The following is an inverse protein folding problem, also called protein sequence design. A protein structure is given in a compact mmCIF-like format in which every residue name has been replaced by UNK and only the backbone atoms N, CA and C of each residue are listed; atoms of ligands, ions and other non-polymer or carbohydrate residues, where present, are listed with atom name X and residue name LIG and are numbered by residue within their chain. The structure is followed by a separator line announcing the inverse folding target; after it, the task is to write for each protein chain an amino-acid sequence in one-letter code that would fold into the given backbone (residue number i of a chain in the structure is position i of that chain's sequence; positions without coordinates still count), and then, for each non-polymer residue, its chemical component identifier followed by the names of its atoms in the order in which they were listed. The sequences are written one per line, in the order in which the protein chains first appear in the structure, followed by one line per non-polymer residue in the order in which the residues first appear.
data_IF_004194971823
#
_entry.id   IF_004194971823
#
_cell.length_a   1.000
_cell.length_b   1.000
_cell.length_c   1.000
_cell.angle_alpha   90.00
_cell.angle_beta   90.00
_cell.angle_gamma   90.00
#
_symmetry.space_group_name_H-M   'P 1'
#
loop_
_entity.id
_entity.type
_entity.pdbx_description
1 polymer ?
#
# COMPACT_ATOMS: atom_id res chain seq x y z
N UNK A 1 -20.72 -3.46 -14.17
CA UNK A 1 -20.00 -2.48 -13.08
C UNK A 1 -18.97 -1.97 -14.15
N UNK A 2 -18.32 -0.74 -13.86
CA UNK A 2 -17.71 0.26 -14.43
C UNK A 2 -16.96 1.15 -13.15
N UNK A 3 -16.05 0.65 -12.59
CA UNK A 3 -15.14 1.64 -11.45
C UNK A 3 -14.40 2.87 -12.03
N UNK A 4 -14.15 3.58 -11.06
CA UNK A 4 -12.90 4.78 -11.12
C UNK A 4 -11.43 4.22 -10.60
N UNK A 5 -10.83 4.65 -11.53
CA UNK A 5 -9.01 4.36 -11.57
C UNK A 5 -8.46 5.29 -11.06
N UNK A 6 -7.80 5.39 -9.70
CA UNK A 6 -6.89 6.05 -9.34
C UNK A 6 -5.63 5.56 -9.39
N UNK A 7 -4.61 6.41 -9.52
CA UNK A 7 -2.97 6.40 -9.14
C UNK A 7 -2.90 7.10 -7.85
N UNK A 8 -2.12 6.00 -7.08
CA UNK A 8 -1.40 6.55 -5.65
C UNK A 8 0.26 6.24 -5.65
N UNK A 9 1.06 7.59 -5.62
CA UNK A 9 1.86 7.83 -5.28
C UNK A 9 2.05 8.21 -4.07
N UNK A 10 2.87 7.25 -3.00
CA UNK A 10 3.37 7.57 -1.73
C UNK A 10 2.42 9.23 -0.67
N UNK A 11 1.32 9.16 -0.86
CA UNK A 11 0.33 9.99 -0.10
C UNK A 11 -0.08 10.53 -1.38
N UNK A 12 0.59 11.19 -2.74
CA UNK A 12 -0.39 12.15 -3.87
C UNK A 12 -1.15 10.78 -4.74
N UNK A 13 -2.70 11.17 -4.28
CA UNK A 13 -3.49 10.74 -5.62
C UNK A 13 -4.09 11.40 -7.00
N UNK A 14 -3.61 10.48 -7.85
CA UNK A 14 -4.21 11.17 -9.25
C UNK A 14 -5.39 10.22 -9.90
N UNK A 15 -6.04 11.10 -10.64
CA UNK A 15 -7.14 10.39 -11.03
C UNK A 15 -6.49 9.45 -12.61
N UNK A 16 -7.32 8.45 -12.40
CA UNK A 16 -7.05 7.60 -13.74
C UNK A 16 -6.04 7.17 -13.43
N UNK A 17 -5.33 5.71 -14.58
CA UNK A 17 -3.95 5.27 -14.45
C UNK A 17 -3.55 5.66 -16.11
N UNK A 18 -1.97 5.55 -16.20
CA UNK A 18 -0.91 5.95 -16.97
C UNK A 18 -1.03 4.20 -18.19
N UNK A 19 -1.70 3.60 -18.80
CA UNK A 19 -1.58 2.75 -20.00
C UNK A 19 -0.75 3.02 -21.20
N UNK A 20 0.66 1.65 -21.17
CA UNK A 20 1.61 1.89 -21.60
C UNK A 20 1.93 0.78 -22.76
N UNK A 21 2.65 0.91 -23.72
CA UNK A 21 3.13 -0.20 -24.62
C UNK A 21 3.58 -1.45 -23.66
N UNK A 22 3.50 -2.52 -23.70
CA UNK A 22 4.28 -4.24 -23.15
C UNK A 22 4.58 -4.64 -24.24
N UNK A 23 5.34 -4.98 -24.92
CA UNK A 23 6.32 -5.99 -25.62
C UNK A 23 6.32 -7.54 -24.86
N UNK A 24 5.13 -8.25 -26.09
CA UNK A 24 5.24 -9.40 -25.18
C UNK A 24 6.62 -10.40 -25.89
N UNK A 25 7.29 -10.73 -24.79
CA UNK A 25 8.47 -11.69 -25.57
C UNK A 25 7.98 -12.81 -26.18
N UNK A 26 9.18 -13.08 -27.41
CA UNK A 26 8.82 -14.29 -28.73
C UNK A 26 7.57 -14.02 -29.90
N UNK A 27 6.42 -13.30 -29.50
CA UNK A 27 5.34 -12.89 -30.22
C UNK A 27 5.62 -11.97 -30.98
N UNK A 28 6.38 -10.96 -30.52
CA UNK A 28 6.70 -9.77 -31.66
C UNK A 28 5.19 -8.97 -31.70
N UNK A 29 4.32 -8.88 -30.45
CA UNK A 29 3.20 -8.07 -29.96
C UNK A 29 3.04 -7.66 -28.93
N UNK A 30 2.62 -6.11 -29.31
CA UNK A 30 2.71 -5.10 -28.52
C UNK A 30 1.06 -4.99 -28.14
N UNK A 31 1.05 -4.98 -26.55
CA UNK A 31 -0.37 -4.75 -25.90
C UNK A 31 -0.47 -3.55 -25.32
N UNK A 32 -1.63 -2.75 -25.09
CA UNK A 32 -1.54 -1.86 -24.10
C UNK A 32 -1.93 -2.56 -22.59
N UNK A 33 -0.75 -2.22 -21.42
CA UNK A 33 -1.29 -2.50 -19.84
C UNK A 33 -0.67 -1.47 -19.09
N UNK A 34 -1.36 -1.23 -17.65
CA UNK A 34 -0.80 -0.82 -16.82
C UNK A 34 0.51 -1.93 -16.43
N UNK A 35 1.83 -1.00 -15.89
CA UNK A 35 3.01 -1.71 -15.98
C UNK A 35 3.30 -1.31 -13.94
N UNK A 36 3.63 -2.22 -13.71
CA UNK A 36 4.27 -1.67 -12.05
C UNK A 36 4.63 -2.36 -11.82
N UNK A 37 5.94 -2.25 -10.77
CA UNK A 37 7.19 -3.09 -10.64
C UNK A 37 8.26 -2.32 -11.67
N UNK A 38 9.43 -3.19 -11.55
CA UNK A 38 10.96 -2.66 -12.39
C UNK A 38 11.49 -3.92 -12.95
N UNK A 39 11.90 -3.89 -13.94
CA UNK A 39 12.92 -5.20 -14.54
C UNK A 39 14.55 -4.92 -13.73
N UNK A 40 14.53 -6.24 -13.63
CA UNK A 40 15.89 -6.74 -13.00
C UNK A 40 16.34 -7.56 -12.10
N UNK A 41 17.57 -7.63 -11.52
CA UNK A 41 17.71 -8.64 -10.51
C UNK A 41 16.94 -7.97 -9.10
N UNK A 42 15.83 -8.95 -8.50
CA UNK A 42 15.34 -8.97 -7.38
C UNK A 42 14.18 -7.78 -7.30
N UNK A 43 13.30 -7.38 -8.97
CA UNK A 43 12.77 -6.53 -9.26
C UNK A 43 11.62 -7.51 -10.15
N UNK A 44 10.87 -7.28 -10.36
CA UNK A 44 9.14 -7.74 -11.05
C UNK A 44 7.80 -7.02 -11.82
N UNK A 45 7.95 -7.35 -13.00
CA UNK A 45 7.04 -6.20 -13.65
C UNK A 45 5.78 -6.81 -13.35
N UNK A 46 4.59 -6.17 -12.56
CA UNK A 46 3.39 -6.57 -12.96
C UNK A 46 2.66 -5.98 -14.16
N UNK A 47 2.23 -6.58 -14.87
CA UNK A 47 1.34 -6.33 -16.07
C UNK A 47 -0.22 -6.59 -16.23
N UNK A 48 -0.79 -5.23 -16.60
CA UNK A 48 -2.26 -5.81 -16.07
C UNK A 48 -2.79 -5.13 -17.29
N UNK A 49 -2.99 -6.49 -18.14
CA UNK A 49 -3.65 -6.13 -20.10
C UNK A 49 -4.82 -4.96 -19.62
N UNK A 50 -5.19 -3.99 -20.86
CA UNK A 50 -6.05 -3.00 -20.76
C UNK A 50 -6.83 -3.44 -22.21
N UNK A 51 -8.01 -3.86 -22.61
CA UNK A 51 -8.56 -3.58 -23.53
C UNK A 51 -9.32 -1.86 -23.85
N UNK A 52 -9.01 -1.33 -24.37
CA UNK A 52 -8.56 0.21 -25.06
C UNK A 52 -10.09 0.35 -25.80
N UNK A 53 -10.85 1.03 -25.63
CA UNK A 53 -11.55 2.29 -26.45
C UNK A 53 -11.69 2.43 -27.71
N UNK A 54 -11.63 1.80 -29.30
CA UNK A 54 -11.23 2.36 -30.34
C UNK A 54 -10.28 3.87 -30.31
N UNK A 55 -10.89 4.82 -30.15
CA UNK A 55 -10.67 5.92 -29.85
C UNK A 55 -9.37 6.36 -29.22
N UNK A 56 -9.14 5.88 -27.89
CA UNK A 56 -8.43 5.74 -26.69
C UNK A 56 -6.79 4.47 -27.43
N UNK A 57 -7.56 3.56 -27.69
CA UNK A 57 -6.53 2.80 -28.34
C UNK A 57 -5.54 3.33 -29.90
N UNK A 58 -6.16 4.15 -30.28
CA UNK A 58 -5.39 4.74 -31.90
C UNK A 58 -4.87 6.22 -31.21
N UNK A 59 -5.00 6.79 -30.38
CA UNK A 59 -4.10 7.42 -29.74
C UNK A 59 -3.16 6.76 -28.87
N UNK A 60 -3.42 5.54 -27.90
CA UNK A 60 -2.10 4.99 -27.48
C UNK A 60 -0.93 4.51 -28.72
N UNK A 61 -1.70 3.70 -29.78
CA UNK A 61 -0.79 3.27 -30.96
C UNK A 61 0.12 4.50 -31.59
N UNK A 62 -0.22 6.02 -31.56
CA UNK A 62 0.80 6.89 -31.93
C UNK A 62 1.63 7.29 -31.08
N UNK A 63 1.24 7.34 -29.62
CA UNK A 63 1.56 8.51 -28.33
C UNK A 63 2.86 6.94 -27.70
N UNK A 64 2.54 5.60 -27.96
CA UNK A 64 2.83 4.97 -26.95
C UNK A 64 2.41 4.81 -25.23
N UNK A 65 1.42 6.01 -25.13
CA UNK A 65 0.60 5.92 -23.95
C UNK A 65 -0.62 6.43 -23.79
N UNK A 66 -1.27 6.48 -22.54
CA UNK A 66 -2.67 6.92 -22.84
C UNK A 66 -3.36 6.81 -21.39
N UNK A 67 -3.84 8.21 -20.81
CA UNK A 67 -4.23 7.53 -19.59
C UNK A 67 -6.09 7.15 -19.82
N UNK A 68 -6.60 6.31 -18.89
CA UNK A 68 -7.68 6.07 -18.54
C UNK A 68 -8.36 6.02 -16.93
N UNK A 69 -9.44 6.46 -17.14
CA UNK A 69 -9.95 7.32 -16.07
C UNK A 69 -10.81 5.84 -15.03
N UNK A 70 -12.10 5.19 -16.35
CA UNK A 70 -13.21 3.98 -15.39
C UNK A 70 -12.73 3.17 -16.45
N UNK A 71 -12.98 1.88 -15.45
CA UNK A 71 -12.91 0.27 -16.04
C UNK A 71 -13.78 -0.90 -15.75
N UNK A 72 -14.11 -1.87 -16.24
CA UNK A 72 -14.91 -3.11 -15.71
C UNK A 72 -13.69 -3.95 -15.66
N UNK A 73 -13.57 -4.96 -14.41
CA UNK A 73 -12.72 -6.03 -14.83
C UNK A 73 -13.19 -7.20 -15.39
N UNK A 74 -12.13 -7.70 -16.05
CA UNK A 74 -12.19 -8.73 -16.84
C UNK A 74 -11.31 -9.76 -17.08
N UNK A 75 -11.26 -11.07 -17.73
CA UNK A 75 -10.63 -12.02 -17.87
C UNK A 75 -10.18 -11.49 -19.09
N UNK A 76 -8.55 -12.73 -19.47
CA UNK A 76 -7.84 -13.08 -20.70
C UNK A 76 -8.68 -14.25 -21.15
N UNK A 77 -8.21 -14.82 -21.85
CA UNK A 77 -8.24 -16.36 -22.48
C UNK A 77 -7.96 -17.11 -21.49
N UNK A 78 -6.59 -17.29 -20.79
CA UNK A 78 -5.98 -17.86 -19.75
C UNK A 78 -6.80 -17.30 -18.39
N UNK A 79 -7.50 -16.89 -18.55
CA UNK A 79 -8.12 -16.70 -17.03
C UNK A 79 -7.50 -15.14 -15.94
N UNK A 80 -6.54 -14.85 -16.65
CA UNK A 80 -6.10 -13.65 -15.96
C UNK A 80 -6.46 -12.46 -15.77
N UNK A 81 -6.72 -11.38 -15.02
CA UNK A 81 -7.25 -10.25 -14.82
C UNK A 81 -6.96 -9.62 -16.05
N UNK A 82 -7.77 -9.00 -16.51
CA UNK A 82 -8.16 -7.88 -17.26
C UNK A 82 -8.54 -6.56 -17.30
N UNK A 83 -8.08 -5.27 -17.33
CA UNK A 83 -9.13 -4.13 -17.73
C UNK A 83 -9.86 -4.08 -18.79
N UNK A 84 -10.73 -4.10 -18.42
CA UNK A 84 -11.99 -3.20 -20.07
C UNK A 84 -11.97 -1.31 -20.11
N UNK A 85 -11.68 -1.31 -20.90
CA UNK A 85 -11.70 0.77 -20.55
C UNK A 85 -13.42 0.89 -21.02
N UNK A 86 -13.21 1.84 -19.67
CA UNK A 86 -15.33 2.31 -19.70
C UNK A 86 -15.13 4.12 -20.24
N UNK A 87 -15.85 4.74 -20.91
CA UNK A 87 -15.81 6.04 -20.72
C UNK A 87 -15.98 6.91 -19.62
N UNK A 88 -17.05 6.08 -18.99
CA UNK A 88 -17.40 6.82 -17.31
C UNK A 88 -17.59 5.43 -16.29
N UNK A 89 -17.39 5.93 -15.10
CA UNK A 89 -17.48 4.99 -14.29
C UNK A 89 -19.07 4.98 -13.60
N UNK A 90 -19.89 3.58 -13.27
CA UNK A 90 -21.42 3.39 -12.77
C UNK A 90 -21.62 3.57 -11.51
N UNK A 91 -20.43 3.40 -10.83
CA UNK A 91 -20.58 3.23 -9.31
C UNK A 91 -19.56 3.70 -8.44
N UNK A 92 -19.89 3.91 -7.08
CA UNK A 92 -18.57 4.56 -6.57
C UNK A 92 -18.62 3.46 -5.16
N UNK A 93 -18.99 2.12 -5.03
CA UNK A 93 -19.21 1.34 -4.26
C UNK A 93 -17.62 0.63 -4.07
N UNK A 94 -16.68 0.83 -4.94
CA UNK A 94 -15.55 0.61 -5.28
C UNK A 94 -14.45 1.15 -6.23
N UNK A 95 -13.32 1.61 -6.58
CA UNK A 95 -12.34 1.63 -7.14
C UNK A 95 -11.51 0.88 -7.62
N UNK A 96 -10.21 0.69 -8.16
CA UNK A 96 -9.28 0.86 -8.79
C UNK A 96 -8.02 1.07 -8.45
N UNK A 97 -7.56 1.00 -7.54
CA UNK A 97 -6.08 1.72 -7.12
C UNK A 97 -4.50 0.97 -7.95
N UNK A 98 -4.27 1.84 -8.45
CA UNK A 98 -2.88 1.62 -9.25
C UNK A 98 -1.68 2.20 -7.94
N UNK A 99 -0.54 1.52 -7.73
CA UNK A 99 -0.23 1.58 -6.26
C UNK A 99 1.10 1.54 -6.71
N UNK A 100 2.13 3.00 -7.00
CA UNK A 100 3.65 3.34 -7.39
C UNK A 100 3.75 3.12 -6.10
N UNK A 101 4.01 2.43 -4.93
CA UNK A 101 4.11 3.00 -3.29
C UNK A 101 5.74 2.73 -3.59
N UNK A 102 6.43 3.77 -2.68
CA UNK A 102 7.87 3.90 -2.80
C UNK A 102 8.77 3.04 -1.36
N UNK A 103 9.42 2.95 -1.53
CA UNK A 103 10.56 2.74 0.02
C UNK A 103 11.72 3.88 0.14
N UNK A 104 11.93 3.69 1.40
CA UNK A 104 13.07 4.22 1.94
C UNK A 104 14.41 3.65 1.56
N UNK A 105 15.78 4.93 1.88
CA UNK A 105 16.87 4.09 1.70
C UNK A 105 16.70 2.70 2.75
N UNK A 106 17.02 1.91 1.89
CA UNK A 106 17.42 0.69 2.47
C UNK A 106 16.25 0.14 3.53
N UNK A 107 14.95 0.60 2.54
CA UNK A 107 13.61 0.19 3.01
C UNK A 107 12.75 -1.09 2.66
N UNK A 108 11.40 -1.12 3.01
CA UNK A 108 10.65 -1.72 2.23
C UNK A 108 9.31 -0.97 2.64
N UNK A 109 8.41 -1.79 2.14
CA UNK A 109 6.97 -1.07 1.31
C UNK A 109 6.01 -2.08 2.34
N UNK A 110 4.84 -1.91 2.87
CA UNK A 110 4.08 -2.79 3.12
C UNK A 110 2.42 -2.11 3.19
N UNK A 111 1.31 -2.68 2.10
CA UNK A 111 -0.19 -2.14 1.89
C UNK A 111 -0.54 -2.96 3.56
N UNK A 112 -1.58 -2.01 4.06
CA UNK A 112 -2.61 -2.77 5.05
C UNK A 112 -3.73 -1.84 5.46
N UNK A 113 -4.97 -2.74 6.07
CA UNK A 113 -6.34 -1.57 6.58
C UNK A 113 -5.50 -0.65 7.36
N UNK A 114 -6.69 -0.63 8.17
CA UNK A 114 -6.45 0.75 9.32
C UNK A 114 -5.96 0.06 10.72
N UNK A 115 -5.57 0.75 11.56
CA UNK A 115 -4.87 0.59 12.34
C UNK A 115 -6.49 0.37 13.13
N UNK A 116 -5.62 -1.13 14.36
CA UNK A 116 -6.79 -1.98 14.99
C UNK A 116 -6.37 -1.39 16.20
N UNK A 117 -5.12 -2.05 16.73
CA UNK A 117 -4.83 -1.73 18.23
C UNK A 117 -3.28 -1.15 18.42
N UNK A 118 -3.26 -0.91 19.30
CA UNK A 118 -2.10 -0.18 19.98
C UNK A 118 -1.46 -1.39 21.36
N UNK A 119 -0.39 -2.14 21.41
CA UNK A 119 -0.11 -2.97 22.16
C UNK A 119 0.95 -2.96 22.59
N UNK A 120 1.88 -3.26 23.93
CA UNK A 120 2.75 -2.74 24.63
C UNK A 120 4.25 -4.46 24.82
N UNK A 121 4.46 -4.27 24.42
CA UNK A 121 5.44 -6.15 24.91
C UNK A 121 7.31 -5.47 25.90
N UNK A 122 7.47 -6.04 26.01
CA UNK A 122 8.60 -5.96 27.43
C UNK A 122 9.51 -6.77 26.38
N UNK A 123 10.59 -6.09 25.72
CA UNK A 123 11.76 -6.46 25.15
C UNK A 123 12.67 -7.69 25.87
N UNK A 124 13.20 -8.60 24.79
CA UNK A 124 13.21 -10.03 25.94
C UNK A 124 14.10 -10.09 26.33
N UNK A 125 15.16 -8.84 26.58
CA UNK A 125 16.30 -9.20 27.16
C UNK A 125 16.37 -8.58 28.74
N UNK A 126 15.06 -7.78 28.93
CA UNK A 126 15.03 -7.40 30.51
C UNK A 126 14.34 -8.49 31.31
N UNK A 127 14.82 -8.51 32.36
CA UNK A 127 14.70 -9.44 33.45
C UNK A 127 13.19 -9.15 33.86
N UNK A 128 11.92 -9.64 33.91
CA UNK A 128 11.15 -9.85 34.70
C UNK A 128 10.83 -9.42 36.31
N UNK A 129 10.61 -8.79 36.72
CA UNK A 129 10.56 -8.67 38.54
C UNK A 129 9.06 -9.88 39.16
N UNK A 130 8.77 -10.24 39.76
CA UNK A 130 7.52 -11.36 40.12
C UNK A 130 6.21 -10.70 40.29
N UNK A 131 6.19 -9.28 40.55
CA UNK A 131 5.02 -8.94 40.27
C UNK A 131 4.67 -7.95 38.99
N UNK A 132 5.39 -8.80 37.92
CA UNK A 132 4.65 -7.95 36.29
C UNK A 132 4.62 -9.46 35.84
N UNK A 133 3.68 -9.93 35.05
CA UNK A 133 3.28 -11.50 34.64
C UNK A 133 3.84 -11.08 33.41
N UNK A 134 4.68 -12.61 33.31
CA UNK A 134 5.20 -12.37 31.54
C UNK A 134 4.05 -13.20 30.60
N UNK A 135 3.96 -12.42 29.84
CA UNK A 135 2.50 -12.00 28.67
C UNK A 135 3.64 -11.44 27.20
N UNK A 136 2.77 -12.30 26.15
CA UNK A 136 3.77 -11.37 24.98
C UNK A 136 2.68 -9.93 24.47
N UNK A 137 1.59 -9.87 25.23
CA UNK A 137 0.93 -8.71 25.15
C UNK A 137 0.87 -7.61 26.26
N UNK A 138 0.51 -7.01 25.98
CA UNK A 138 0.17 -5.79 27.16
C UNK A 138 -0.65 -4.47 26.52
N UNK A 139 -1.65 -4.60 27.38
CA UNK A 139 -2.74 -3.00 27.47
C UNK A 139 -1.72 -1.94 27.30
N UNK A 140 -2.97 -0.44 27.74
CA UNK A 140 -2.07 0.43 27.51
C UNK A 140 -2.30 0.50 29.01
N UNK A 141 -3.29 -0.01 29.92
CA UNK A 141 -3.84 -0.14 31.16
C UNK A 141 -2.82 -1.02 32.15
N UNK A 142 -2.80 -1.55 31.53
CA UNK A 142 -1.87 -3.03 31.78
C UNK A 142 0.12 -2.26 31.90
N UNK A 143 0.42 -1.58 30.50
CA UNK A 143 1.92 -0.64 30.63
C UNK A 143 1.67 0.70 31.68
N UNK A 144 0.85 1.31 31.98
CA UNK A 144 0.77 2.57 33.01
C UNK A 144 1.06 1.63 34.69
N UNK A 145 0.49 0.53 34.77
CA UNK A 145 0.28 -0.04 35.84
C UNK A 145 1.84 -0.84 36.00
N UNK A 146 2.43 -1.39 35.19
CA UNK A 146 3.59 -2.13 35.16
C UNK A 146 5.25 -1.62 34.80
N UNK A 147 4.82 -0.40 34.01
CA UNK A 147 5.84 0.24 33.76
C UNK A 147 7.02 1.15 35.05
N UNK A 148 6.31 1.64 36.13
CA UNK A 148 6.76 2.00 37.52
C UNK A 148 7.99 1.04 37.82
N UNK A 149 6.90 -0.30 38.10
CA UNK A 149 7.65 -1.33 39.04
C UNK A 149 9.11 -1.53 37.44
N UNK A 150 8.91 -1.84 36.06
CA UNK A 150 10.22 -1.99 35.60
C UNK A 150 10.95 -0.99 35.48
N UNK A 151 10.75 0.24 35.22
CA UNK A 151 11.71 1.03 35.19
C UNK A 151 12.34 1.29 37.01
N UNK A 152 12.26 0.79 37.90
CA UNK A 152 12.57 1.11 39.22
C UNK A 152 13.71 -0.26 39.07
N UNK A 153 12.99 -1.22 38.30
CA UNK A 153 14.03 -3.01 38.58
C UNK A 153 15.43 -2.24 36.97
N UNK A 154 14.96 -1.39 36.46
CA UNK A 154 16.18 -1.66 35.48
C UNK A 154 16.53 0.16 36.14
N UNK A 155 16.33 1.07 36.83
CA UNK A 155 16.67 2.01 37.36
C UNK A 155 16.79 2.70 36.13
N UNK A 156 15.95 3.27 35.67
CA UNK A 156 15.42 4.24 34.20
C UNK A 156 13.93 4.64 34.65
N UNK A 157 13.95 6.20 34.37
CA UNK A 157 13.05 6.66 34.45
C UNK A 157 11.86 6.83 32.98
N UNK A 158 12.41 6.14 31.92
CA UNK A 158 11.72 6.08 30.57
C UNK A 158 10.92 4.86 30.44
N UNK A 159 9.59 5.20 30.50
CA UNK A 159 8.70 3.82 30.40
C UNK A 159 9.74 3.22 28.88
N UNK A 160 9.99 3.79 27.80
CA UNK A 160 10.41 3.60 26.55
C UNK A 160 11.83 2.81 26.25
N UNK A 161 12.16 2.64 27.63
CA UNK A 161 13.75 1.46 27.61
C UNK A 161 12.72 0.05 28.35
N UNK A 162 11.60 0.16 29.06
CA UNK A 162 11.26 -1.04 29.49
C UNK A 162 9.73 -1.74 28.77
N UNK A 163 9.34 -1.21 27.48
CA UNK A 163 8.41 -1.47 26.58
C UNK A 163 8.58 -0.95 25.53
N UNK A 164 8.25 -1.51 24.29
CA UNK A 164 7.96 -1.43 23.22
C UNK A 164 6.96 -1.10 22.61
N UNK A 165 6.34 -0.31 22.64
CA UNK A 165 4.97 0.00 21.71
C UNK A 165 4.67 -0.53 20.42
N UNK A 166 3.67 -1.36 19.83
CA UNK A 166 3.80 -2.05 18.49
C UNK A 166 2.28 -1.35 18.38
N UNK A 167 2.14 -1.85 17.12
CA UNK A 167 0.99 -0.88 16.35
C UNK A 167 0.13 -2.34 15.59
N UNK A 168 -0.83 -2.64 15.55
CA UNK A 168 -1.19 -3.75 14.74
C UNK A 168 -2.40 -3.77 13.87
N UNK A 169 -2.39 -3.63 12.77
CA UNK A 169 -3.39 -3.12 11.48
C UNK A 169 -4.20 -4.25 11.23
N UNK A 170 -5.31 -4.02 10.70
CA UNK A 170 -6.16 -4.92 9.84
C UNK A 170 -5.44 -5.34 8.33
N UNK A 171 -6.19 -6.47 8.12
CA UNK A 171 -5.51 -6.81 6.76
C UNK A 171 -5.80 -6.22 5.82
N UNK A 172 -4.93 -5.77 4.27
CA UNK A 172 -5.20 -5.28 3.28
C UNK A 172 -6.54 -5.17 2.83
N UNK A 173 -7.45 -4.25 2.60
CA UNK A 173 -9.18 -4.90 1.99
C UNK A 173 -8.95 -5.09 0.85
N UNK A 174 -8.35 -4.53 0.27
CA UNK A 174 -8.33 -4.60 -1.32
C UNK A 174 -8.08 -6.00 -2.29
N UNK A 175 -8.66 -6.61 -2.76
CA UNK A 175 -8.21 -7.64 -4.05
C UNK A 175 -7.45 -7.17 -4.85
N UNK A 176 -6.27 -8.19 -4.64
CA UNK A 176 -5.01 -7.83 -4.83
C UNK A 176 -5.46 -8.01 -6.87
N UNK A 177 -5.22 -7.64 -7.93
CA UNK A 177 -5.37 -7.72 -9.37
C UNK A 177 -3.87 -8.42 -10.20
N UNK A 178 -3.02 -7.48 -9.45
CA UNK A 178 -1.60 -7.20 -10.30
C UNK A 178 -0.81 -6.92 -9.14
N UNK A 179 0.44 -7.68 -9.37
CA UNK A 179 1.59 -7.21 -8.04
C UNK A 179 3.14 -7.00 -9.19
N UNK A 180 3.85 -6.46 -8.45
CA UNK A 180 5.28 -5.78 -9.02
C UNK A 180 5.85 -5.50 -7.99
N UNK A 181 7.52 -6.29 -8.08
CA UNK A 181 8.08 -5.41 -7.14
C UNK A 181 9.34 -4.75 -7.68
N UNK A 182 9.13 -3.79 -6.77
CA UNK A 182 10.77 -2.40 -7.00
C UNK A 182 11.93 -3.16 -5.82
N UNK A 183 13.09 -3.02 -6.47
CA UNK A 183 14.32 -3.12 -5.70
C UNK A 183 14.95 -1.85 -5.62
N UNK A 184 16.08 -2.02 -4.52
CA UNK A 184 17.02 -0.68 -4.33
C UNK A 184 18.61 -1.54 -4.60
N UNK A 185 19.57 -0.77 -4.79
CA UNK A 185 20.60 -1.44 -5.67
C UNK A 185 21.08 -2.33 -6.69
N UNK A 186 22.07 -2.19 -7.28
CA UNK A 186 22.37 -2.92 -8.57
C UNK A 186 21.65 -4.42 -7.99
N UNK A 187 22.13 -5.19 -7.14
CA UNK A 187 21.56 -6.36 -6.72
C UNK A 187 20.33 -6.45 -6.52
N UNK A 188 19.71 -5.54 -6.30
CA UNK A 188 18.42 -5.83 -5.53
C UNK A 188 17.88 -6.24 -3.96
N UNK A 189 19.17 -5.81 -3.40
CA UNK A 189 19.24 -6.75 -2.09
C UNK A 189 19.14 -5.78 -0.95
N UNK A 190 19.26 -4.54 -0.87
CA UNK A 190 19.45 -2.98 -0.41
C UNK A 190 18.33 -3.10 0.51
N UNK A 191 16.97 -3.11 -0.61
CA UNK A 191 15.65 -2.82 -0.19
C UNK A 191 14.61 -3.30 -1.21
N UNK A 192 13.42 -3.62 -1.04
CA UNK A 192 12.55 -4.10 -1.60
C UNK A 192 11.17 -3.79 -1.31
N UNK A 193 10.48 -3.46 -2.14
CA UNK A 193 8.60 -3.07 -2.10
C UNK A 193 8.00 -3.52 -3.07
N UNK A 194 6.91 -3.86 -3.11
CA UNK A 194 5.78 -4.09 -3.75
C UNK A 194 5.12 -2.79 -3.98
N UNK A 195 4.74 -3.00 -5.57
CA UNK A 195 3.66 -2.15 -6.25
C UNK A 195 2.37 -3.21 -6.66
N UNK A 196 1.31 -2.60 -6.50
CA UNK A 196 -0.15 -3.50 -7.13
C UNK A 196 -1.16 -2.65 -7.67
N UNK A 197 -1.71 -3.28 -7.87
CA UNK A 197 -3.22 -2.73 -8.23
C UNK A 197 -4.02 -4.25 -7.96
N UNK A 198 -5.23 -3.18 -7.06
CA UNK A 198 -6.25 -3.88 -6.32
C UNK A 198 -7.57 -3.05 -6.59
N UNK A 199 -8.47 -3.93 -6.08
CA UNK A 199 -9.80 -3.58 -6.15
C UNK A 199 -10.29 -3.12 -4.55
N UNK A 200 -10.45 -1.35 -4.41
CA UNK A 200 -10.66 -1.15 -3.29
C UNK A 200 -12.21 -0.88 -2.61
N UNK A 201 -12.91 -1.42 -1.95
CA UNK A 201 -14.42 -1.30 -1.19
C UNK A 201 -14.31 0.17 -0.98
N UNK A 202 -15.41 0.76 -0.83
CA UNK A 202 -15.77 2.13 -0.51
C UNK A 202 -15.95 2.30 1.13
N UNK A 203 -16.04 3.02 1.64
CA UNK A 203 -15.60 3.85 3.11
C UNK A 203 -15.07 2.22 3.96
N UNK A 204 -13.87 2.34 3.26
CA UNK A 204 -12.64 0.94 4.23
C UNK A 204 -11.14 1.58 4.33
N UNK A 205 -10.88 2.08 4.95
CA UNK A 205 -9.91 2.37 5.52
C UNK A 205 -8.59 1.37 5.10
N UNK A 206 -7.62 1.85 4.03
CA UNK A 206 -6.03 1.39 3.89
C UNK A 206 -5.28 2.01 3.85
N UNK A 207 -3.89 1.68 3.71
CA UNK A 207 -2.91 1.88 4.23
C UNK A 207 -1.70 1.67 3.64
N UNK A 208 -0.52 2.80 3.34
CA UNK A 208 0.62 1.91 2.54
C UNK A 208 1.60 2.72 3.59
N UNK A 209 2.34 1.58 4.27
CA UNK A 209 3.87 1.96 4.94
C UNK A 209 4.97 2.00 4.44
N UNK A 210 5.93 2.63 4.15
CA UNK A 210 7.24 2.83 4.13
C UNK A 210 8.65 2.71 5.48
N UNK A 211 8.89 1.89 5.07
CA UNK A 211 10.39 1.92 5.89
C UNK A 211 11.54 2.40 5.39
N UNK A 212 12.38 1.96 6.04
CA UNK A 212 14.43 2.68 5.80
C UNK A 212 14.12 3.98 6.02
N UNK A 213 14.94 4.50 5.72
CA UNK A 213 15.65 5.95 5.60
C UNK A 213 14.67 6.66 4.37
N UNK A 214 13.81 7.71 5.26
CA UNK A 214 12.61 8.17 4.85
C UNK A 214 12.99 10.29 4.25
N UNK A 215 14.15 10.25 5.22
CA UNK A 215 14.74 11.52 5.18
C UNK A 215 13.52 12.89 5.23
N UNK A 216 12.93 12.31 6.53
CA UNK A 216 11.74 13.51 7.07
C UNK A 216 10.08 13.64 5.88
N UNK A 217 10.28 12.55 4.94
CA UNK A 217 8.97 11.80 4.36
C UNK A 217 7.90 11.14 5.80
N UNK A 218 7.06 11.55 5.45
CA UNK A 218 6.16 10.50 6.40
C UNK A 218 6.32 9.23 6.15
N UNK A 219 5.84 8.58 7.47
CA UNK A 219 6.37 7.12 7.52
C UNK A 219 5.06 5.86 6.47
N UNK A 220 4.04 6.81 6.58
CA UNK A 220 3.26 5.87 6.41
C UNK A 220 1.95 7.20 5.76
N UNK A 221 1.00 6.85 4.60
CA UNK A 221 -0.33 7.33 4.36
C UNK A 221 -1.48 6.63 4.54
N UNK A 222 -2.54 7.37 4.89
CA UNK A 222 -3.47 6.75 5.25
C UNK A 222 -4.93 7.14 4.15
N UNK A 223 -5.66 5.92 3.56
CA UNK A 223 -6.71 6.54 2.18
C UNK A 223 -8.10 5.75 2.42
N UNK A 224 -9.07 6.25 1.77
CA UNK A 224 -10.48 6.42 1.94
C UNK A 224 -11.18 6.46 0.71
N UNK A 225 -11.46 5.83 0.39
CA UNK A 225 -12.49 5.95 -0.96
C UNK A 225 -14.13 6.28 -0.78
N UNK A 226 -14.27 7.35 -0.89
CA UNK A 226 -16.02 7.90 -0.39
C UNK A 226 -16.18 8.58 -1.99
N UNK A 227 -17.41 8.96 -1.75
CA UNK A 227 -18.24 9.78 -2.80
C UNK A 227 -17.19 10.51 -4.21
N UNK A 228 -16.66 8.86 -4.65
CA UNK A 228 -16.37 8.83 -6.08
C UNK A 228 -14.54 9.65 -5.91
N UNK A 229 -13.84 9.94 -4.51
CA UNK A 229 -12.89 10.70 -4.49
C UNK A 229 -12.06 9.79 -3.66
N UNK A 230 -10.76 9.93 -3.33
CA UNK A 230 -9.74 9.15 -2.83
C UNK A 230 -9.69 10.40 -1.57
N UNK A 231 -9.47 10.32 -0.04
CA UNK A 231 -8.87 11.22 1.03
C UNK A 231 -7.92 10.48 1.17
N UNK A 232 -6.54 11.37 1.27
CA UNK A 232 -5.37 10.97 1.90
C UNK A 232 -4.72 11.53 2.84
N UNK A 233 -4.28 11.21 3.94
CA UNK A 233 -3.57 11.33 4.68
C UNK A 233 -2.83 11.14 5.90
N UNK A 234 -1.30 11.38 6.32
CA UNK A 234 -0.98 11.24 7.24
C UNK A 234 -1.42 11.00 8.83
N UNK A 235 -0.77 9.82 9.46
CA UNK A 235 -1.77 9.84 11.03
C UNK A 235 -2.00 10.82 11.71
N UNK A 236 -0.65 11.86 12.00
CA UNK A 236 -1.15 13.13 12.58
C UNK A 236 -2.28 13.90 11.60
N UNK A 237 -2.41 13.89 10.89
CA UNK A 237 -3.56 14.80 9.87
C UNK A 237 -4.78 13.81 9.86
N UNK A 238 -4.83 12.65 10.16
CA UNK A 238 -5.97 12.41 10.59
C UNK A 238 -6.34 11.87 11.88
N UNK A 239 -5.28 12.14 12.92
CA UNK A 239 -5.73 12.42 14.52
C UNK A 239 -6.66 13.92 14.67
N UNK A 240 -6.23 14.75 14.04
CA UNK A 240 -6.78 15.75 13.45
C UNK A 240 -7.96 16.59 13.12
N UNK A 241 -8.47 15.29 12.36
CA UNK A 241 -9.51 15.34 11.57
C UNK A 241 -10.42 14.68 11.57
N UNK A 242 -11.79 14.72 11.16
CA UNK A 242 -12.67 14.23 11.66
C UNK A 242 -13.42 13.33 10.05
N UNK A 243 -12.07 13.19 9.38
CA UNK A 243 -12.30 12.70 7.85
C UNK A 243 -12.50 11.21 8.01
N UNK A 244 -11.69 10.72 8.54
CA UNK A 244 -12.01 8.62 8.59
C UNK A 244 -12.20 7.82 9.65
#
# INVERSE_FOLDING_TARGET
MKIKIFTINSGTVYDGATVESFSLKGANITIPAIIIGEEGRGRELGILPVQLLPETYKKWEQNGSVRIYAASLGATKAGKPKLLQAEEADTDEKCICVFRTMIGYRGCNVHTGDRKEVYYTIPWYISLPPEVPKQPRYTKEEKEMYAPILCKHRNTDDWREVFDAKIEFLPFPGDVICSGIIAQGAAGRMGSGRHLIAIIPANTVFRTAYGGRLYGAPGAHYYIFRDGEIISATWQERVISDIF
#
